data_IF_977497620268
#
_entry.id   IF_977497620268
#
_cell.length_a   1.000
_cell.length_b   1.000
_cell.length_c   1.000
_cell.angle_alpha   90.00
_cell.angle_beta   90.00
_cell.angle_gamma   90.00
#
_symmetry.space_group_name_H-M   'P 1'
#
loop_
_entity.id
_entity.type
_entity.pdbx_description
1 polymer ?
#
# COMPACT_ATOMS: atom_id res chain seq x y z
N UNK A 1 -10.67 -7.86 -3.80
CA UNK A 1 -9.57 -6.99 -3.98
C UNK A 1 -9.36 -6.20 -2.93
N UNK A 2 -7.46 -5.76 -3.11
CA UNK A 2 -6.84 -5.38 -2.20
C UNK A 2 -7.02 -3.54 -1.43
N UNK A 3 -7.24 -3.04 -0.58
CA UNK A 3 -7.90 -2.18 -0.15
C UNK A 3 -6.80 -1.16 0.65
N UNK A 4 -6.44 -0.14 1.01
CA UNK A 4 -5.00 0.38 1.83
C UNK A 4 -6.08 0.77 2.80
N UNK A 5 -6.08 0.55 4.13
CA UNK A 5 -6.64 0.74 5.55
C UNK A 5 -6.02 0.95 6.69
N UNK A 6 -6.61 1.03 7.70
CA UNK A 6 -5.67 1.30 9.19
C UNK A 6 -5.72 -0.24 9.84
N UNK A 7 -4.79 -0.56 10.16
CA UNK A 7 -4.41 -2.38 10.89
C UNK A 7 -5.14 -2.15 11.77
N UNK A 8 -6.29 -1.20 12.16
CA UNK A 8 -7.57 -1.97 13.36
C UNK A 8 -8.32 -2.44 12.26
N UNK A 9 -8.60 -1.65 10.89
CA UNK A 9 -9.20 -3.15 10.13
C UNK A 9 -9.05 -3.96 9.51
N UNK A 10 -7.66 -4.16 9.31
CA UNK A 10 -7.47 -5.67 9.31
C UNK A 10 -7.56 -6.49 10.09
N UNK A 11 -7.04 -5.98 11.55
CA UNK A 11 -7.40 -6.69 12.73
C UNK A 11 -8.89 -7.17 12.90
N UNK A 12 -9.85 -6.21 12.80
CA UNK A 12 -11.25 -6.78 13.07
C UNK A 12 -11.63 -7.79 11.30
N UNK A 13 -10.94 -7.88 10.35
CA UNK A 13 -11.28 -8.26 9.17
C UNK A 13 -10.97 -9.88 9.13
N UNK A 14 -9.64 -10.17 10.01
CA UNK A 14 -8.95 -11.24 10.22
C UNK A 14 -9.60 -11.77 11.48
N UNK A 15 -10.51 -11.33 12.65
CA UNK A 15 -11.27 -11.81 13.55
C UNK A 15 -12.23 -12.35 13.02
N UNK A 16 -12.71 -12.50 11.44
CA UNK A 16 -13.93 -12.65 11.17
C UNK A 16 -13.59 -13.93 10.62
N UNK A 17 -12.56 -15.31 10.53
CA UNK A 17 -12.14 -15.89 9.85
C UNK A 17 -11.71 -17.12 10.92
N UNK A 18 -11.90 -18.39 10.32
CA UNK A 18 -11.41 -19.70 11.10
C UNK A 18 -10.30 -19.32 11.24
N UNK A 19 -9.38 -19.79 12.75
CA UNK A 19 -8.35 -19.55 13.55
C UNK A 19 -7.00 -20.79 12.58
N UNK A 20 -7.77 -21.80 11.77
CA UNK A 20 -6.52 -22.69 11.30
C UNK A 20 -6.56 -22.75 9.93
N UNK A 21 -6.98 -21.64 9.41
CA UNK A 21 -6.72 -21.13 7.87
C UNK A 21 -5.31 -20.87 7.56
N UNK A 22 -4.66 -21.87 6.76
CA UNK A 22 -3.61 -21.45 5.98
C UNK A 22 -3.62 -20.22 5.05
N UNK A 23 -2.77 -18.81 5.43
CA UNK A 23 -2.76 -18.07 4.38
C UNK A 23 -1.58 -17.77 4.30
N UNK A 24 -1.18 -16.67 3.09
CA UNK A 24 -0.20 -15.47 2.74
C UNK A 24 -0.63 -14.20 2.65
N UNK A 25 -0.25 -13.82 3.12
CA UNK A 25 -0.52 -12.40 3.33
C UNK A 25 0.52 -11.17 3.58
N UNK A 26 0.32 -10.19 2.63
CA UNK A 26 1.51 -9.19 2.47
C UNK A 26 0.81 -7.70 2.68
N UNK A 27 1.09 -7.02 4.04
CA UNK A 27 1.14 -5.90 4.45
C UNK A 27 2.22 -5.23 3.64
N UNK A 28 1.58 -3.62 4.00
CA UNK A 28 2.76 -2.73 2.90
C UNK A 28 2.72 -1.07 3.85
N UNK A 29 3.59 -0.79 4.71
CA UNK A 29 3.05 0.42 5.45
C UNK A 29 3.35 1.65 4.81
N UNK A 30 3.25 2.75 5.48
CA UNK A 30 3.86 4.16 5.16
C UNK A 30 5.06 3.95 5.09
N UNK A 31 5.72 3.29 6.42
CA UNK A 31 7.70 3.40 6.46
C UNK A 31 7.89 2.71 5.34
N UNK A 32 7.23 1.61 4.51
CA UNK A 32 7.84 0.67 3.25
C UNK A 32 7.97 2.47 2.09
N UNK A 33 7.25 2.86 1.93
CA UNK A 33 7.15 4.30 0.87
C UNK A 33 7.96 5.04 1.57
N UNK A 34 8.55 5.52 2.96
CA UNK A 34 9.22 6.37 3.15
C UNK A 34 10.65 5.90 3.41
N UNK A 35 11.05 4.49 3.33
CA UNK A 35 12.07 3.43 2.31
C UNK A 35 12.49 4.17 1.39
N UNK A 36 11.51 4.66 0.43
CA UNK A 36 11.96 4.76 -1.44
C UNK A 36 12.76 6.47 -1.55
N UNK A 37 11.99 6.96 -0.93
CA UNK A 37 12.63 8.53 -0.50
C UNK A 37 12.07 8.98 0.90
N UNK A 38 13.34 9.29 1.93
CA UNK A 38 13.15 9.76 3.44
C UNK A 38 12.09 11.41 3.51
N UNK A 39 12.34 12.17 2.17
CA UNK A 39 11.49 13.07 2.22
C UNK A 39 9.90 13.17 2.23
N UNK A 40 9.18 11.94 1.70
CA UNK A 40 8.18 11.72 1.48
C UNK A 40 7.51 11.77 3.02
N UNK A 41 6.21 12.85 3.14
CA UNK A 41 5.29 13.25 3.86
C UNK A 41 4.23 11.90 4.32
N UNK A 42 3.71 11.92 5.43
CA UNK A 42 2.76 11.26 6.06
C UNK A 42 1.78 10.44 4.92
N UNK A 43 1.03 11.92 4.62
CA UNK A 43 -0.02 12.31 3.10
C UNK A 43 0.47 11.92 2.10
N UNK A 44 1.61 11.62 1.54
CA UNK A 44 2.00 11.22 0.31
C UNK A 44 2.73 9.94 0.44
N UNK A 45 2.82 9.33 1.45
CA UNK A 45 2.90 7.79 1.69
C UNK A 45 1.36 6.85 1.53
N UNK A 46 0.21 7.57 2.10
CA UNK A 46 -0.97 6.83 1.99
C UNK A 46 -1.50 7.27 1.36
N UNK A 47 -1.35 8.15 0.33
CA UNK A 47 -1.93 8.52 -0.84
C UNK A 47 -1.08 7.63 -1.79
N UNK A 48 0.41 7.14 -1.77
CA UNK A 48 0.96 6.04 -2.60
C UNK A 48 0.62 4.94 -2.45
N UNK A 49 -0.09 4.17 -1.56
CA UNK A 49 -0.52 3.05 -0.94
C UNK A 49 -1.48 3.18 -1.40
N UNK A 50 -2.62 3.72 -1.66
CA UNK A 50 -3.84 4.05 -1.95
C UNK A 50 -3.65 3.93 -3.74
N UNK A 51 -2.75 4.71 -4.36
CA UNK A 51 -2.68 4.26 -5.54
C UNK A 51 -2.21 3.62 -6.15
N UNK A 52 -0.74 2.81 -5.55
CA UNK A 52 -0.27 1.44 -6.16
C UNK A 52 -1.30 0.12 -5.33
N UNK A 53 -2.63 -0.05 -4.81
CA UNK A 53 -3.05 -0.67 -4.94
C UNK A 53 -4.61 -1.21 -5.94
N UNK A 54 -4.78 0.68 -5.96
CA UNK A 54 -5.30 0.99 -6.95
C UNK A 54 -5.19 0.67 -8.78
N UNK A 55 -3.62 0.67 -9.09
CA UNK A 55 -3.36 1.01 -10.45
C UNK A 55 -1.82 0.03 -10.83
N UNK A 56 -1.87 -1.21 -9.68
CA UNK A 56 -1.10 -1.87 -9.71
C UNK A 56 -1.20 -2.89 -10.95
N UNK A 57 -0.22 -3.25 -11.85
CA UNK A 57 0.01 -4.29 -12.49
C UNK A 57 -0.60 -5.74 -11.50
N UNK A 58 -1.31 -6.30 -12.07
CA UNK A 58 -2.22 -7.49 -11.62
C UNK A 58 -1.02 -8.88 -11.64
N UNK A 59 -0.27 -8.57 -13.00
CA UNK A 59 0.86 -9.47 -13.28
C UNK A 59 1.95 -9.98 -12.09
N UNK A 60 2.27 -8.54 -11.98
CA UNK A 60 3.34 -8.22 -10.99
C UNK A 60 3.29 -8.34 -9.45
N UNK A 61 1.93 -7.61 -9.35
CA UNK A 61 1.07 -7.03 -7.81
C UNK A 61 2.12 -6.20 -7.12
N UNK A 62 1.42 -6.15 -5.98
CA UNK A 62 2.56 -4.87 -5.36
C UNK A 62 3.71 -5.14 -4.62
N UNK A 63 4.95 -4.33 -5.20
CA UNK A 63 5.98 -4.54 -5.03
C UNK A 63 6.46 -3.04 -4.86
N UNK A 64 8.20 -3.21 -4.58
CA UNK A 64 8.89 -1.76 -4.50
C UNK A 64 8.50 -1.16 -5.88
N UNK A 65 8.90 -1.46 -6.75
CA UNK A 65 8.90 -0.97 -7.92
C UNK A 65 7.49 -0.36 -8.58
N UNK A 66 6.49 -0.94 -7.73
CA UNK A 66 4.92 -0.29 -7.82
C UNK A 66 5.00 0.57 -7.01
N UNK A 67 5.54 0.69 -5.85
CA UNK A 67 5.45 2.29 -5.01
C UNK A 67 5.98 3.35 -5.58
N UNK A 68 7.28 2.73 -6.04
CA UNK A 68 8.16 4.15 -6.24
C UNK A 68 7.49 4.52 -7.56
N UNK A 69 6.95 3.84 -8.83
CA UNK A 69 6.37 4.81 -9.52
C UNK A 69 4.50 4.63 -9.08
N UNK A 70 4.14 4.59 -8.04
CA UNK A 70 2.81 5.45 -7.54
C UNK A 70 3.28 6.49 -6.59
N UNK A 71 4.31 6.92 -6.52
CA UNK A 71 5.08 7.91 -5.67
C UNK A 71 5.45 8.72 -6.62
N UNK A 72 5.99 8.80 -7.58
CA UNK A 72 6.30 9.62 -8.66
C UNK A 72 4.82 9.89 -9.81
N UNK A 73 3.76 9.20 -9.50
CA UNK A 73 2.41 9.51 -10.18
C UNK A 73 1.85 10.28 -9.11
N UNK A 74 1.87 10.29 -8.14
CA UNK A 74 1.19 11.16 -6.55
C UNK A 74 2.23 12.58 -6.52
N UNK A 75 3.49 12.79 -6.65
CA UNK A 75 4.45 14.08 -6.92
C UNK A 75 3.61 14.34 -8.11
N UNK A 76 4.00 13.81 -9.17
CA UNK A 76 3.39 14.91 -10.67
C UNK A 76 2.12 15.09 -10.47
N UNK A 77 1.30 14.56 -9.87
CA UNK A 77 -0.17 14.89 -9.79
C UNK A 77 -0.26 16.14 -9.26
N UNK A 78 0.67 16.52 -7.98
CA UNK A 78 0.69 17.58 -7.43
C UNK A 78 1.28 18.76 -8.07
N UNK A 79 2.05 18.93 -9.12
CA UNK A 79 2.57 19.75 -9.51
C UNK A 79 2.08 20.30 -11.21
N UNK A 80 0.64 20.23 -11.37
CA UNK A 80 -0.02 20.28 -12.41
C UNK A 80 -1.50 21.45 -11.49
#
# INVERSE_FOLDING_TARGET
MPYACKISEVIERLQQHQNDDFVLCSLWYTDDVCSIDTTVTPQEAEATLRHAVNNHDAEQGINWDTLDAALDAIRQSCTG
#
